data_IF_853821625324
#
_entry.id   IF_853821625324
#
_cell.length_a   1.000
_cell.length_b   1.000
_cell.length_c   1.000
_cell.angle_alpha   90.00
_cell.angle_beta   90.00
_cell.angle_gamma   90.00
#
_symmetry.space_group_name_H-M   'P 1'
#
loop_
_entity.id
_entity.type
_entity.pdbx_description
1 polymer ?
#
# COMPACT_ATOMS: atom_id res chain seq x y z
N UNK A 1 15.15 21.95 23.08
CA UNK A 1 15.82 21.75 22.27
C UNK A 1 15.81 20.58 21.58
N UNK A 2 14.56 20.47 21.02
CA UNK A 2 13.85 19.37 20.72
C UNK A 2 14.83 18.94 18.78
N UNK A 3 15.75 18.25 18.93
CA UNK A 3 16.44 17.73 17.97
C UNK A 3 15.84 17.61 16.59
N UNK A 4 15.85 17.76 15.60
CA UNK A 4 15.35 17.62 14.41
C UNK A 4 15.38 16.14 13.72
N UNK A 5 16.27 15.00 14.96
CA UNK A 5 16.13 13.96 14.36
C UNK A 5 15.69 13.00 14.56
N UNK A 6 14.57 13.13 15.71
CA UNK A 6 13.05 12.54 16.20
C UNK A 6 11.95 13.00 15.10
N UNK A 7 11.92 13.83 14.41
CA UNK A 7 10.14 13.76 13.61
C UNK A 7 10.18 12.73 12.19
N UNK A 8 11.26 12.32 12.56
CA UNK A 8 11.46 11.53 10.62
C UNK A 8 12.42 10.13 10.57
N UNK A 9 11.74 8.94 10.21
CA UNK A 9 12.68 7.99 9.91
C UNK A 9 12.36 7.20 8.60
N UNK A 10 13.52 7.10 8.15
CA UNK A 10 13.56 6.41 6.87
C UNK A 10 13.46 4.54 7.28
N UNK A 11 12.56 3.73 6.91
CA UNK A 11 12.39 2.32 6.78
C UNK A 11 12.90 1.77 5.44
N UNK A 12 14.08 1.46 5.35
CA UNK A 12 14.61 0.55 4.32
C UNK A 12 14.22 -0.78 4.34
N UNK A 13 13.30 -1.41 3.68
CA UNK A 13 12.89 -2.94 3.56
C UNK A 13 13.26 -4.13 2.68
N UNK A 14 13.85 -4.52 2.52
CA UNK A 14 14.39 -5.65 2.11
C UNK A 14 14.48 -6.93 1.85
N UNK A 15 14.40 -7.94 1.47
CA UNK A 15 14.65 -9.69 1.86
C UNK A 15 16.26 -9.86 1.88
N UNK A 16 16.86 -9.94 2.90
CA UNK A 16 18.23 -10.11 3.65
C UNK A 16 18.36 -10.89 2.67
N UNK A 17 19.61 -10.52 1.65
CA UNK A 17 20.12 -11.38 0.42
C UNK A 17 20.65 -12.84 1.29
N UNK A 18 19.91 -13.86 0.62
CA UNK A 18 20.01 -15.56 0.14
C UNK A 18 21.25 -15.28 -0.67
N UNK A 19 22.42 -15.43 -0.09
CA UNK A 19 23.27 -15.06 -1.01
C UNK A 19 23.40 -16.08 -2.95
N UNK A 20 23.53 -14.70 -3.19
CA UNK A 20 23.51 -15.28 -5.20
C UNK A 20 23.11 -14.14 -5.79
N UNK A 21 23.70 -13.27 -6.47
CA UNK A 21 23.96 -11.95 -7.63
C UNK A 21 23.33 -10.48 -7.34
N UNK A 22 24.06 -10.13 -7.68
CA UNK A 22 23.82 -8.27 -7.46
C UNK A 22 22.61 -7.60 -8.19
N UNK A 23 21.94 -8.17 -7.33
CA UNK A 23 20.44 -7.28 -8.01
C UNK A 23 20.80 -5.54 -7.99
N UNK A 24 20.92 -5.30 -8.86
CA UNK A 24 21.00 -3.67 -9.31
C UNK A 24 19.81 -2.68 -9.01
N UNK A 25 18.71 -3.05 -8.16
CA UNK A 25 17.41 -2.10 -7.85
C UNK A 25 17.61 -1.68 -6.80
N UNK A 26 18.11 -1.50 -5.94
CA UNK A 26 18.02 -1.02 -4.30
C UNK A 26 19.03 -0.15 -3.79
N UNK A 27 19.43 0.56 -4.69
CA UNK A 27 20.51 1.62 -4.29
C UNK A 27 19.60 2.60 -3.73
N UNK A 28 19.43 3.13 -2.48
CA UNK A 28 19.35 4.09 -1.53
C UNK A 28 19.04 5.66 -2.38
N UNK A 29 18.44 6.52 -2.46
CA UNK A 29 18.92 7.87 -3.07
C UNK A 29 19.98 8.50 -2.01
N UNK A 30 20.30 9.26 -2.98
CA UNK A 30 21.30 10.05 -2.38
C UNK A 30 20.45 11.11 -1.33
N UNK A 31 19.79 11.96 -1.80
CA UNK A 31 18.77 12.61 -0.89
C UNK A 31 18.30 11.93 0.41
N UNK A 32 18.16 10.40 0.35
CA UNK A 32 17.94 10.37 2.16
C UNK A 32 18.97 9.80 2.35
N UNK A 33 20.28 9.52 2.46
CA UNK A 33 21.23 9.13 2.99
C UNK A 33 21.47 9.23 4.53
N UNK A 34 21.37 10.99 4.43
CA UNK A 34 21.52 11.52 6.20
C UNK A 34 20.22 11.07 6.71
N UNK A 35 18.87 10.58 6.13
CA UNK A 35 18.18 10.57 7.26
C UNK A 35 18.66 9.60 7.71
N UNK A 36 17.93 9.28 9.43
CA UNK A 36 18.01 8.28 10.71
C UNK A 36 17.33 7.24 10.24
N UNK A 37 17.92 5.91 9.18
CA UNK A 37 17.66 4.66 8.77
C UNK A 37 17.73 3.68 9.78
N UNK A 38 16.43 2.79 9.65
CA UNK A 38 15.93 1.59 10.36
C UNK A 38 15.95 0.49 9.12
N UNK A 39 16.83 -0.80 8.91
CA UNK A 39 16.69 -1.24 8.14
C UNK A 39 15.90 -2.80 8.49
N UNK A 40 14.71 -2.89 8.02
CA UNK A 40 13.71 -4.38 8.32
C UNK A 40 13.68 -5.23 6.94
N UNK A 41 13.05 -6.51 7.48
CA UNK A 41 12.82 -7.34 6.52
C UNK A 41 11.67 -7.02 5.79
N UNK A 42 11.76 -7.82 3.79
CA UNK A 42 10.71 -7.98 3.60
C UNK A 42 9.35 -8.03 4.00
N UNK A 43 8.20 -7.45 3.70
CA UNK A 43 6.60 -7.40 4.39
C UNK A 43 6.90 -7.00 5.95
N UNK A 44 7.53 -6.12 6.51
CA UNK A 44 8.07 -6.09 8.28
C UNK A 44 6.91 -6.23 8.78
N UNK A 45 6.54 -7.28 9.94
CA UNK A 45 5.38 -7.37 11.38
C UNK A 45 5.77 -6.71 12.08
N UNK A 46 4.73 -7.29 13.06
CA UNK A 46 4.94 -6.46 14.59
C UNK A 46 6.22 -6.57 15.35
N UNK A 47 6.77 -7.26 14.86
CA UNK A 47 8.26 -7.61 15.65
C UNK A 47 9.21 -6.90 15.05
N UNK A 48 9.21 -6.03 13.81
CA UNK A 48 10.15 -5.24 13.49
C UNK A 48 9.63 -3.97 13.19
N UNK A 49 8.45 -3.44 12.75
CA UNK A 49 8.16 -1.66 12.90
C UNK A 49 7.25 -1.45 14.45
N UNK A 50 6.60 -2.14 15.48
CA UNK A 50 6.35 -1.68 16.38
C UNK A 50 7.43 -1.38 17.42
N UNK A 51 8.99 -1.95 17.52
CA UNK A 51 9.91 -1.22 18.37
C UNK A 51 10.46 0.00 17.79
N UNK A 52 10.31 -0.04 16.74
CA UNK A 52 10.66 1.51 15.78
C UNK A 52 9.49 2.61 16.10
N UNK A 53 8.92 2.38 15.83
CA UNK A 53 7.37 3.58 16.32
C UNK A 53 7.48 3.60 17.96
N UNK A 54 7.76 2.93 18.80
CA UNK A 54 7.81 2.95 20.64
C UNK A 54 8.92 3.98 20.51
N UNK A 55 10.15 2.93 20.24
CA UNK A 55 11.45 3.97 20.31
C UNK A 55 11.58 5.35 19.84
N UNK A 56 11.24 5.79 18.45
CA UNK A 56 11.73 7.16 17.84
C UNK A 56 10.10 7.83 18.21
N UNK A 57 8.80 7.56 18.16
CA UNK A 57 7.96 8.57 18.08
C UNK A 57 7.41 8.87 17.01
N UNK A 58 7.93 8.71 15.78
CA UNK A 58 8.14 9.42 14.78
C UNK A 58 6.88 10.19 14.24
N UNK A 59 7.01 11.93 13.83
CA UNK A 59 5.83 12.41 12.97
C UNK A 59 5.76 11.59 11.90
N UNK A 60 6.83 11.19 11.11
CA UNK A 60 7.06 10.82 9.36
C UNK A 60 7.86 9.58 9.77
N UNK A 61 6.66 9.00 8.77
CA UNK A 61 7.62 7.42 8.28
C UNK A 61 7.98 7.56 6.85
N UNK A 62 9.23 7.84 5.79
CA UNK A 62 10.05 7.10 4.91
C UNK A 62 9.85 5.57 5.16
N UNK A 63 8.96 5.27 3.86
CA UNK A 63 8.93 3.80 3.29
C UNK A 63 9.79 3.65 2.12
N UNK A 64 10.81 2.89 1.89
CA UNK A 64 11.68 3.03 0.68
C UNK A 64 11.57 1.06 0.75
N UNK A 65 11.22 0.59 -0.38
CA UNK A 65 10.56 -0.87 -0.65
C UNK A 65 9.90 -1.07 -1.46
N UNK A 66 8.79 -2.19 -1.48
CA UNK A 66 8.03 -2.93 -2.03
C UNK A 66 6.72 -1.93 -2.22
N UNK A 67 6.09 -2.13 -2.40
CA UNK A 67 4.22 -1.86 -2.70
C UNK A 67 4.10 -2.81 -0.96
N UNK A 68 4.28 -4.21 -1.24
CA UNK A 68 4.16 -5.03 0.04
C UNK A 68 4.33 -4.30 1.27
N UNK A 69 5.83 -4.06 1.13
CA UNK A 69 6.64 -3.55 2.26
C UNK A 69 5.77 -2.03 3.40
N UNK A 70 5.29 -1.42 2.17
CA UNK A 70 4.42 -0.36 2.39
C UNK A 70 2.87 -0.35 3.13
N UNK A 71 2.44 -1.31 2.46
CA UNK A 71 1.22 -2.28 3.19
C UNK A 71 1.61 -2.84 4.54
N UNK A 72 2.51 -3.40 4.85
CA UNK A 72 3.13 -3.88 5.90
C UNK A 72 3.02 -2.88 7.14
N UNK A 73 4.07 -1.87 7.12
CA UNK A 73 3.93 -1.14 7.89
C UNK A 73 2.95 -0.08 8.00
N UNK A 74 2.15 -0.07 6.69
CA UNK A 74 0.34 1.02 7.24
C UNK A 74 -0.09 -0.10 7.69
N UNK A 75 -0.26 -1.27 8.05
CA UNK A 75 -0.79 -2.34 8.57
C UNK A 75 -0.50 -2.30 9.97
N UNK A 76 0.65 -1.89 10.61
CA UNK A 76 1.11 -1.54 11.89
C UNK A 76 0.63 -0.30 12.29
N UNK A 77 0.83 0.69 11.79
CA UNK A 77 0.14 1.79 12.34
C UNK A 77 -1.53 2.21 12.26
N UNK A 78 -1.77 1.27 11.54
CA UNK A 78 -3.35 1.10 11.82
C UNK A 78 -3.29 0.39 12.91
N UNK A 79 -3.04 -0.88 12.97
CA UNK A 79 -3.23 -1.51 14.61
C UNK A 79 -2.53 -1.12 16.50
N UNK A 80 -1.46 -0.21 15.58
CA UNK A 80 -1.06 1.03 16.74
C UNK A 80 -1.94 2.32 16.88
N UNK A 81 -3.30 2.52 16.28
CA UNK A 81 -4.01 4.01 16.28
C UNK A 81 -3.42 4.93 16.25
N UNK A 82 -2.14 5.48 14.80
CA UNK A 82 -1.21 5.73 14.83
C UNK A 82 -1.22 6.25 12.69
N UNK A 83 -2.39 6.35 12.84
CA UNK A 83 -2.71 7.35 11.09
C UNK A 83 -2.53 8.51 11.33
N UNK A 84 -2.12 9.31 12.41
CA UNK A 84 -1.65 10.40 12.87
C UNK A 84 -0.18 10.87 12.03
N UNK A 85 0.46 9.50 11.76
CA UNK A 85 2.06 9.62 11.33
C UNK A 85 1.77 9.68 9.39
N UNK A 86 2.58 10.66 9.61
CA UNK A 86 2.85 11.03 7.79
C UNK A 86 3.80 9.98 7.43
N UNK A 87 2.79 9.12 6.48
CA UNK A 87 3.80 8.01 5.64
C UNK A 87 4.45 8.59 4.07
N UNK A 88 5.63 8.70 3.88
CA UNK A 88 5.79 8.72 2.65
C UNK A 88 6.55 7.23 1.74
N UNK A 89 6.70 6.93 0.80
CA UNK A 89 6.87 6.39 0.06
C UNK A 89 7.83 6.35 -1.13
N UNK A 90 9.17 5.78 -0.99
CA UNK A 90 9.92 5.64 -2.39
C UNK A 90 9.93 4.23 -2.53
N UNK A 91 9.70 3.89 -4.04
CA UNK A 91 9.34 2.55 -4.62
C UNK A 91 10.88 2.17 -5.04
N UNK A 92 11.61 1.13 -4.22
CA UNK A 92 12.42 0.73 -4.60
C UNK A 92 12.17 -0.31 -6.28
N UNK A 93 11.24 0.23 -6.64
CA UNK A 93 11.30 -0.28 -8.47
C UNK A 93 10.50 0.63 -8.78
N UNK A 94 10.74 0.46 -10.17
CA UNK A 94 10.21 1.61 -11.14
C UNK A 94 8.74 1.06 -11.27
N UNK A 95 8.19 -0.31 -11.21
CA UNK A 95 6.56 -0.88 -12.00
C UNK A 95 6.45 -0.76 -10.46
N UNK A 96 5.84 0.60 -9.72
CA UNK A 96 5.04 0.47 -8.00
C UNK A 96 3.65 0.56 -8.54
N UNK A 97 2.84 -0.05 -7.89
CA UNK A 97 1.48 0.20 -8.48
C UNK A 97 1.07 1.05 -7.04
N UNK A 98 1.61 1.64 -6.16
CA UNK A 98 1.01 2.86 -5.22
C UNK A 98 2.02 3.91 -6.14
N UNK A 99 2.74 3.93 -6.69
CA UNK A 99 3.45 5.16 -7.26
C UNK A 99 2.68 5.73 -8.43
N UNK A 100 1.68 4.35 -9.72
CA UNK A 100 0.92 4.85 -10.27
C UNK A 100 -0.41 5.49 -9.69
N UNK A 101 -0.82 4.41 -8.76
CA UNK A 101 -2.49 4.76 -8.21
C UNK A 101 -2.92 6.44 -7.68
N UNK A 102 -1.18 6.87 -6.55
CA UNK A 102 -1.00 8.25 -6.15
C UNK A 102 -0.28 9.05 -6.76
N UNK A 103 0.21 8.93 -8.32
CA UNK A 103 0.85 9.85 -9.08
C UNK A 103 2.22 10.08 -8.11
N UNK A 104 2.95 9.20 -7.66
CA UNK A 104 4.40 9.58 -7.11
C UNK A 104 5.21 9.85 -8.37
N UNK A 105 5.96 11.00 -8.34
CA UNK A 105 7.11 11.37 -9.55
C UNK A 105 7.70 9.64 -9.62
N UNK A 106 9.27 10.09 -10.24
CA UNK A 106 9.65 8.90 -10.34
C UNK A 106 10.81 8.61 -9.97
N UNK A 107 11.03 10.44 -9.18
CA UNK A 107 12.31 10.59 -8.21
C UNK A 107 11.20 10.96 -6.96
N UNK A 108 10.88 10.19 -5.82
CA UNK A 108 9.97 10.03 -5.01
C UNK A 108 11.15 10.39 -3.39
N UNK A 109 11.69 10.91 -3.97
CA UNK A 109 13.19 11.18 -2.71
C UNK A 109 12.55 12.61 -1.90
N UNK A 110 12.82 13.84 -2.74
CA UNK A 110 12.56 15.05 -2.41
C UNK A 110 10.86 15.26 -1.74
N UNK A 111 10.50 14.94 -2.67
CA UNK A 111 8.96 15.13 -2.07
C UNK A 111 8.63 14.41 -1.10
N UNK A 112 9.35 12.85 -0.40
CA UNK A 112 9.16 12.07 0.89
C UNK A 112 9.53 13.04 1.84
N UNK A 113 10.31 14.06 1.86
CA UNK A 113 11.35 14.62 2.88
C UNK A 113 10.36 15.78 3.43
N UNK A 114 9.85 16.92 1.60
CA UNK A 114 9.95 17.65 2.33
C UNK A 114 8.29 18.29 1.78
N UNK A 115 7.44 17.36 0.73
CA UNK A 115 6.15 17.63 0.28
C UNK A 115 5.21 17.40 1.65
N UNK A 116 4.20 17.93 1.75
CA UNK A 116 2.79 18.12 2.99
C UNK A 116 2.41 16.75 2.79
N UNK A 117 1.94 15.57 4.24
CA UNK A 117 0.81 14.73 3.82
C UNK A 117 -0.47 15.17 4.10
N UNK A 118 -1.17 14.50 3.30
CA UNK A 118 -2.72 14.44 2.99
C UNK A 118 -3.40 13.77 3.45
N UNK A 119 -4.62 13.69 3.74
CA UNK A 119 -5.70 12.47 3.95
C UNK A 119 -5.89 11.89 3.16
N UNK A 120 -5.20 10.56 3.07
CA UNK A 120 -5.98 9.73 2.02
C UNK A 120 -6.81 8.89 2.33
N UNK A 121 -7.93 8.16 1.27
CA UNK A 121 -8.19 7.30 2.17
C UNK A 121 -7.81 5.56 2.00
N UNK A 122 -8.21 5.30 3.44
CA UNK A 122 -7.18 3.70 3.90
C UNK A 122 -8.24 3.18 3.20
N UNK A 123 -7.96 2.39 2.25
CA UNK A 123 -8.51 0.53 1.75
C UNK A 123 -8.10 -0.19 2.82
N UNK A 124 -8.76 -0.86 3.17
CA UNK A 124 -9.05 -2.37 4.28
C UNK A 124 -9.47 -3.24 3.51
N UNK A 125 -9.35 -4.69 3.58
CA UNK A 125 -9.53 -5.61 3.40
C UNK A 125 -10.32 -6.74 4.69
N UNK A 126 -10.98 -7.84 3.95
CA UNK A 126 -11.83 -8.46 5.51
C UNK A 126 -10.53 -9.37 5.64
N UNK A 127 -9.54 -9.67 5.01
CA UNK A 127 -8.34 -10.84 6.06
C UNK A 127 -7.71 -9.78 6.82
N UNK A 128 -7.78 -8.45 7.30
CA UNK A 128 -6.88 -7.98 8.29
C UNK A 128 -5.72 -7.42 7.52
N UNK A 129 -5.60 -6.99 5.96
CA UNK A 129 -4.86 -6.09 4.94
C UNK A 129 -5.44 -4.64 4.88
N UNK A 130 -4.46 -4.47 3.71
CA UNK A 130 -4.99 -2.59 3.74
C UNK A 130 -4.11 -3.23 1.64
N UNK A 131 -5.37 -2.35 1.22
CA UNK A 131 -4.55 -1.95 -0.59
C UNK A 131 -4.03 -0.26 -0.66
N UNK A 132 -3.14 -0.66 -0.73
CA UNK A 132 -2.14 0.96 -1.21
C UNK A 132 -1.96 0.96 -2.56
N UNK A 133 -1.48 -0.48 -3.23
CA UNK A 133 -1.53 0.37 -4.89
C UNK A 133 -2.54 -0.43 -5.51
N UNK A 134 -2.58 -2.15 -5.18
CA UNK A 134 -3.10 -2.73 -6.21
C UNK A 134 -3.48 -4.62 -5.63
N UNK A 135 -4.68 -4.74 -5.76
CA UNK A 135 -5.55 -6.11 -5.59
C UNK A 135 -5.79 -6.90 -6.86
N UNK A 136 -5.60 -8.08 -6.82
CA UNK A 136 -6.09 -8.45 -8.13
C UNK A 136 -6.84 -10.06 -7.69
N UNK A 137 -8.05 -9.92 -8.24
CA UNK A 137 -8.82 -11.31 -8.06
C UNK A 137 -8.95 -12.43 -9.24
N UNK A 138 -7.89 -13.73 -8.93
CA UNK A 138 -7.75 -14.06 -10.32
C UNK A 138 -9.02 -15.30 -9.95
N UNK A 139 -9.27 -15.70 -11.83
CA UNK A 139 -10.28 -17.40 -11.83
C UNK A 139 -11.28 -17.07 -11.51
N UNK A 140 -12.15 -15.78 -11.02
CA UNK A 140 -12.97 -15.23 -10.54
C UNK A 140 -14.36 -15.74 -11.06
N UNK A 141 -15.16 -16.92 -10.57
CA UNK A 141 -16.10 -17.00 -10.80
C UNK A 141 -17.43 -17.00 -10.32
N UNK A 142 -18.54 -15.92 -9.80
CA UNK A 142 -19.07 -15.22 -9.26
C UNK A 142 -20.44 -14.36 -9.35
N UNK A 143 -20.19 -13.10 -8.48
CA UNK A 143 -20.36 -11.56 -8.31
C UNK A 143 -19.60 -10.50 -7.92
N UNK A 144 -19.47 -9.28 -8.18
CA UNK A 144 -18.68 -8.43 -8.01
C UNK A 144 -19.97 -7.17 -7.82
N UNK A 145 -20.09 -6.88 -6.91
CA UNK A 145 -20.72 -5.80 -6.48
C UNK A 145 -19.42 -4.18 -6.41
N UNK A 146 -19.13 -2.93 -6.48
CA UNK A 146 -19.18 -1.95 -5.87
C UNK A 146 -19.83 -0.51 -5.35
N UNK A 147 -20.27 -0.73 -4.25
CA UNK A 147 -21.00 -0.16 -3.55
C UNK A 147 -22.20 -0.74 -4.62
N UNK A 148 -23.67 -0.29 -5.26
CA UNK A 148 -24.54 -0.37 -5.70
C UNK A 148 -24.71 -1.14 -6.91
N UNK A 149 -23.07 -0.79 -7.67
CA UNK A 149 -22.96 -0.97 -8.77
C UNK A 149 -22.70 -2.90 -9.26
N UNK A 150 -22.96 -3.51 -9.81
CA UNK A 150 -23.12 -4.73 -10.28
C UNK A 150 -21.44 -4.95 -11.65
N UNK A 151 -20.90 -4.93 -10.70
CA UNK A 151 -19.17 -5.03 -11.81
C UNK A 151 -18.89 -6.13 -12.49
N UNK A 152 -19.53 -7.41 -11.94
CA UNK A 152 -18.82 -8.27 -12.41
C UNK A 152 -20.44 -9.68 -12.32
N UNK A 153 -20.77 -10.17 -13.56
CA UNK A 153 -22.14 -11.21 -12.82
C UNK A 153 -21.27 -12.47 -13.81
N UNK A 154 -21.19 -13.82 -13.46
CA UNK A 154 -19.94 -15.02 -13.91
C UNK A 154 -18.71 -14.79 -14.20
N UNK A 155 -18.13 -15.27 -14.79
CA UNK A 155 -16.68 -15.90 -15.01
C UNK A 155 -16.29 -14.81 -15.56
N UNK A 156 -15.14 -15.00 -14.74
CA UNK A 156 -13.85 -13.74 -15.58
C UNK A 156 -12.36 -14.13 -15.05
N UNK A 157 -10.99 -14.11 -16.07
CA UNK A 157 -10.28 -14.75 -15.69
C UNK A 157 -9.03 -13.76 -14.11
N UNK A 158 -9.82 -12.02 -14.36
CA UNK A 158 -8.91 -11.40 -13.47
C UNK A 158 -9.99 -10.28 -13.39
N UNK A 159 -10.11 -9.65 -12.17
CA UNK A 159 -10.53 -8.45 -11.51
C UNK A 159 -9.57 -7.88 -11.27
N UNK A 160 -9.45 -6.51 -11.19
CA UNK A 160 -8.58 -5.75 -10.57
C UNK A 160 -8.67 -4.56 -9.96
N UNK A 161 -8.61 -4.44 -8.69
CA UNK A 161 -8.67 -3.66 -7.64
C UNK A 161 -7.30 -2.59 -7.64
N UNK A 162 -7.87 -1.15 -7.31
CA UNK A 162 -7.10 -0.43 -6.95
C UNK A 162 -7.75 1.16 -6.49
N UNK A 163 -6.90 1.23 -4.98
CA UNK A 163 -7.45 2.84 -4.07
C UNK A 163 -7.18 3.89 -5.06
N UNK A 164 -8.39 4.63 -4.89
CA UNK A 164 -7.97 6.05 -4.94
C UNK A 164 -8.53 7.19 -3.47
N UNK A 165 -8.78 8.59 -4.22
CA UNK A 165 -9.66 9.07 -3.51
C UNK A 165 -10.98 9.50 -3.35
N UNK A 166 -11.75 8.92 -4.17
CA UNK A 166 -12.80 8.10 -3.80
C UNK A 166 -13.33 7.10 -3.59
N UNK A 167 -12.33 6.09 -3.12
CA UNK A 167 -12.52 5.17 -2.08
C UNK A 167 -11.75 3.56 -2.84
N UNK A 168 -12.40 2.46 -3.57
CA UNK A 168 -11.91 1.88 -4.18
C UNK A 168 -12.65 1.36 -5.75
N UNK A 169 -11.82 1.12 -6.73
CA UNK A 169 -12.24 0.98 -8.03
C UNK A 169 -11.77 -0.38 -8.29
N UNK A 170 -13.08 -1.06 -9.31
CA UNK A 170 -12.77 -1.91 -9.87
C UNK A 170 -12.57 -1.08 -11.60
N UNK A 171 -11.47 -1.54 -11.89
CA UNK A 171 -10.43 -2.08 -13.29
C UNK A 171 -11.53 -2.04 -14.10
N UNK A 172 -11.99 -1.60 -15.42
CA UNK A 172 -12.55 -2.05 -16.21
C UNK A 172 -11.45 -3.28 -16.92
N UNK A 173 -12.24 -4.43 -17.38
CA UNK A 173 -12.08 -6.10 -18.15
C UNK A 173 -12.64 -6.32 -19.09
N UNK A 174 -12.21 -7.61 -19.27
CA UNK A 174 -13.33 -8.66 -19.65
C UNK A 174 -14.22 -9.20 -19.31
N UNK A 175 -15.32 -8.62 -19.66
CA UNK A 175 -16.79 -8.95 -18.87
C UNK A 175 -16.82 -8.27 -16.84
N UNK A 176 -15.52 -7.48 -16.75
CA UNK A 176 -15.94 -6.39 -15.49
C UNK A 176 -16.34 -4.71 -16.18
N UNK A 177 -17.31 -4.17 -15.80
CA UNK A 177 -17.91 -2.88 -15.83
C UNK A 177 -17.11 -2.18 -14.50
N UNK A 178 -16.15 -1.10 -15.19
CA UNK A 178 -15.82 -0.11 -13.96
C UNK A 178 -16.56 0.62 -13.19
N UNK A 179 -16.07 0.54 -12.22
CA UNK A 179 -17.01 1.15 -11.19
C UNK A 179 -15.56 1.59 -10.14
N UNK A 180 -16.14 3.07 -9.13
CA UNK A 180 -15.65 3.39 -8.65
C UNK A 180 -16.57 3.49 -6.95
N UNK A 181 -16.32 3.27 -5.79
CA UNK A 181 -17.37 3.23 -4.52
C UNK A 181 -16.45 3.16 -3.19
N UNK A 182 -17.17 3.18 -2.09
CA UNK A 182 -16.69 2.95 -0.80
C UNK A 182 -16.26 1.09 -0.29
N UNK A 183 -16.62 0.22 -1.29
CA UNK A 183 -16.96 -0.97 -0.85
C UNK A 183 -16.87 -1.90 -2.45
N UNK A 184 -16.21 -2.69 -2.56
CA UNK A 184 -16.07 -3.31 -3.74
C UNK A 184 -16.13 -4.97 -2.71
N UNK A 185 -17.29 -5.36 -3.06
CA UNK A 185 -17.33 -6.68 -2.56
C UNK A 185 -17.67 -7.90 -3.88
N UNK A 186 -17.00 -9.22 -3.34
CA UNK A 186 -16.42 -10.29 -4.26
C UNK A 186 -17.35 -11.03 -3.42
N UNK A 187 -18.63 -12.08 -4.44
CA UNK A 187 -18.81 -13.25 -3.82
C UNK A 187 -18.61 -14.48 -4.87
N UNK A 188 -18.38 -15.45 -4.28
CA UNK A 188 -17.41 -16.54 -5.63
C UNK A 188 -17.46 -18.08 -5.02
N UNK A 189 -17.60 -18.81 -5.91
CA UNK A 189 -17.08 -20.76 -5.31
C UNK A 189 -15.71 -20.82 -4.72
N UNK A 190 -14.52 -19.68 -5.81
CA UNK A 190 -13.68 -19.90 -5.44
C UNK A 190 -12.65 -18.76 -6.29
N UNK A 191 -11.68 -18.27 -5.68
CA UNK A 191 -11.05 -17.30 -6.27
C UNK A 191 -9.96 -17.10 -5.70
N UNK A 192 -8.50 -16.76 -6.43
CA UNK A 192 -7.54 -16.21 -5.93
C UNK A 192 -6.99 -14.72 -5.88
N UNK A 193 -6.73 -14.91 -4.73
CA UNK A 193 -6.56 -12.76 -4.61
C UNK A 193 -4.88 -12.92 -4.09
N UNK A 194 -4.45 -11.71 -4.86
CA UNK A 194 -3.08 -11.24 -4.44
C UNK A 194 -3.41 -9.36 -4.32
N UNK A 195 -2.53 -9.13 -3.44
CA UNK A 195 -2.81 -8.11 -2.85
C UNK A 195 -1.13 -7.45 -2.71
N UNK A 196 -0.97 -6.57 -3.56
CA UNK A 196 0.24 -5.47 -3.54
C UNK A 196 1.60 -6.86 -4.03
N UNK A 197 1.34 -8.01 -5.33
CA UNK A 197 2.20 -8.61 -5.27
C UNK A 197 2.03 -9.93 -4.52
N UNK A 198 1.58 -9.91 -3.53
CA UNK A 198 1.56 -10.95 -2.53
C UNK A 198 0.41 -12.13 -2.57
N UNK A 199 0.32 -13.08 -3.02
CA UNK A 199 -0.55 -13.79 -3.02
C UNK A 199 -1.34 -14.30 -1.64
N UNK A 200 -2.23 -14.46 -1.67
CA UNK A 200 -3.29 -15.07 -0.21
C UNK A 200 -2.90 -16.34 -0.67
N UNK A 201 -2.77 -17.19 0.86
CA UNK A 201 -2.10 -18.58 1.23
C UNK A 201 -3.25 -19.49 0.21
N UNK A 202 -4.58 -19.14 -0.09
CA UNK A 202 -5.66 -19.82 0.20
C UNK A 202 -6.67 -19.18 -0.86
N UNK A 203 -7.44 -19.99 -1.69
CA UNK A 203 -8.37 -19.82 -2.20
C UNK A 203 -9.41 -19.40 -1.65
N UNK A 204 -10.71 -18.17 -2.03
CA UNK A 204 -11.51 -17.87 -1.39
C UNK A 204 -12.33 -18.02 -1.68
N UNK A 205 -13.83 -18.19 -0.22
CA UNK A 205 -14.81 -17.87 -1.35
C UNK A 205 -15.65 -16.55 -1.38
N UNK A 206 -14.93 -15.56 -0.77
CA UNK A 206 -15.41 -13.80 -0.69
C UNK A 206 -14.12 -12.77 -0.49
N UNK A 207 -14.01 -11.88 -1.22
CA UNK A 207 -13.07 -10.98 -0.96
C UNK A 207 -13.40 -10.25 -0.75
N UNK A 208 -13.60 -8.74 0.38
CA UNK A 208 -13.68 -7.16 0.20
C UNK A 208 -13.26 -6.61 0.61
N UNK A 209 -13.08 -4.93 -0.04
CA UNK A 209 -11.95 -3.65 -0.52
C UNK A 209 -12.99 -2.81 -0.14
N UNK A 210 -12.63 -2.40 0.95
CA UNK A 210 -13.92 -0.97 1.48
C UNK A 210 -12.34 0.10 2.16
N UNK A 211 -13.29 1.39 1.84
CA UNK A 211 -12.65 2.58 2.56
C UNK A 211 -12.70 2.86 3.98
N UNK A 212 -11.96 2.69 5.02
CA UNK A 212 -11.96 2.38 6.26
C UNK A 212 -12.55 4.11 6.73
N UNK A 213 -12.72 4.12 8.14
CA UNK A 213 -13.77 5.12 8.75
C UNK A 213 -12.83 6.57 8.87
N UNK A 214 -11.10 6.12 8.90
CA UNK A 214 -10.28 6.86 9.21
C UNK A 214 -9.32 6.93 7.84
N UNK A 215 -9.12 8.32 7.80
CA UNK A 215 -7.41 8.03 6.33
C UNK A 215 -6.67 8.17 7.18
N UNK A 216 -5.32 7.99 6.43
CA UNK A 216 -4.17 7.86 6.41
C UNK A 216 -3.65 9.05 5.97
N UNK A 217 -2.21 9.65 6.67
CA UNK A 217 -1.59 10.72 5.89
C UNK A 217 -0.61 10.64 5.08
N UNK A 218 -0.57 10.71 3.76
CA UNK A 218 0.31 10.35 2.76
C UNK A 218 1.00 11.31 2.19
N UNK A 219 1.77 10.94 2.12
CA UNK A 219 2.98 11.95 1.24
C UNK A 219 2.76 12.03 -0.18
N UNK A 220 2.33 12.40 -0.98
CA UNK A 220 1.78 12.61 -2.46
C UNK A 220 1.88 13.96 -3.13
N UNK A 221 1.82 14.40 -4.51
CA UNK A 221 2.03 15.42 -5.19
C UNK A 221 0.29 15.65 -5.08
N UNK A 222 0.34 17.26 -4.44
CA UNK A 222 -0.90 18.29 -4.19
C UNK A 222 -1.95 17.82 -5.44
N UNK A 223 -3.27 17.33 -5.70
CA UNK A 223 -4.64 17.35 -6.35
C UNK A 223 -4.18 18.99 -7.07
N UNK A 224 -4.01 18.84 -8.46
CA UNK A 224 -4.05 20.00 -9.58
C UNK A 224 -5.16 20.55 -8.53
N UNK A 225 -4.74 22.12 -8.30
CA UNK A 225 -5.86 23.06 -7.81
C UNK A 225 -6.92 23.39 -9.28
#
# INVERSE_FOLDING_TARGET
MATIDQELVLLTCADRPARRFPFQGNRLPAALVHVPAVSLPARPGKRDVDPVLKEREPRRVIVHGSDADLAAVLVRLLRRDRLDVEVAFVPATRRSAVAMAWNLPRDAAGLALDAPAQPTPLIRDDSGGVLVGRGVVRDLEGEAYCDDTLVLRGRTRRLVAVPGPDGVSALPGRRVRAATGRALQIGCVEAFVEVEGVPHPRPVPRWTWYRHTADWLFVRPGSPR
#
